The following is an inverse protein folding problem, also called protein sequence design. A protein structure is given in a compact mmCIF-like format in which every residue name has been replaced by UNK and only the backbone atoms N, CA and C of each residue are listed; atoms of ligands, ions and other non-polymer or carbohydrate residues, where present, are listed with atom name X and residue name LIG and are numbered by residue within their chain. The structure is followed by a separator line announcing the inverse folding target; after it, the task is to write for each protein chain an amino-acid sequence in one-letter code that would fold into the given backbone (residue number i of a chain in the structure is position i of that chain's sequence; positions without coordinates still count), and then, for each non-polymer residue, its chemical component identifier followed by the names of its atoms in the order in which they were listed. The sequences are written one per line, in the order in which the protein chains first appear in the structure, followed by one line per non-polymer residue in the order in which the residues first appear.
data_IF_877034931051
#
_entry.id   IF_877034931051
#
_cell.length_a   1.000
_cell.length_b   1.000
_cell.length_c   1.000
_cell.angle_alpha   90.00
_cell.angle_beta   90.00
_cell.angle_gamma   90.00
#
_symmetry.space_group_name_H-M   'P 1'
#
loop_
_entity.id
_entity.type
_entity.pdbx_description
1 polymer ?
#
# COMPACT_ATOMS: atom_id res chain seq x y z
N UNK A 1 -26.62 -11.50 -36.89
CA UNK A 1 -26.43 -12.09 -35.33
C UNK A 1 -25.49 -10.72 -34.54
N UNK A 2 -25.91 -11.02 -33.05
CA UNK A 2 -25.14 -10.16 -32.51
C UNK A 2 -24.44 -10.98 -32.18
N UNK A 3 -23.25 -10.46 -31.74
CA UNK A 3 -21.58 -10.88 -30.95
C UNK A 3 -22.11 -11.05 -29.70
N UNK A 4 -22.39 -12.26 -28.99
CA UNK A 4 -21.83 -12.24 -27.58
C UNK A 4 -21.07 -11.88 -26.72
N UNK A 5 -20.56 -11.17 -26.37
CA UNK A 5 -19.58 -10.29 -25.47
C UNK A 5 -20.06 -11.24 -24.52
N UNK A 6 -19.76 -12.56 -24.03
CA UNK A 6 -19.17 -12.56 -22.51
C UNK A 6 -18.49 -12.38 -22.05
N UNK A 7 -19.37 -11.25 -20.76
CA UNK A 7 -18.68 -10.69 -19.64
C UNK A 7 -18.20 -11.60 -18.68
N UNK A 8 -16.85 -12.16 -18.78
CA UNK A 8 -16.07 -12.70 -18.24
C UNK A 8 -15.69 -12.29 -16.89
N UNK A 9 -16.36 -11.38 -16.10
CA UNK A 9 -16.10 -10.47 -15.39
C UNK A 9 -15.58 -11.54 -14.15
N UNK A 10 -14.03 -11.46 -14.31
CA UNK A 10 -13.20 -12.47 -13.19
C UNK A 10 -13.50 -11.38 -11.95
N UNK A 11 -14.40 -11.55 -10.90
CA UNK A 11 -14.24 -10.70 -9.46
C UNK A 11 -12.84 -11.80 -9.02
N UNK A 12 -11.78 -10.37 -8.39
CA UNK A 12 -10.58 -10.83 -7.86
C UNK A 12 -10.83 -10.75 -6.00
N UNK A 13 -11.77 -11.62 -5.58
CA UNK A 13 -11.36 -11.58 -4.30
C UNK A 13 -10.06 -11.47 -3.62
N UNK A 14 -9.96 -10.78 -2.21
CA UNK A 14 -9.38 -11.23 -1.39
C UNK A 14 -7.42 -10.21 -1.63
N UNK A 15 -7.92 -9.06 -3.06
CA UNK A 15 -6.97 -8.07 -3.40
C UNK A 15 -6.72 -7.11 -1.99
N UNK A 16 -5.52 -7.70 -1.21
CA UNK A 16 -5.06 -6.51 0.27
C UNK A 16 -4.19 -5.23 -0.79
N UNK A 17 -4.69 -4.43 -0.69
CA UNK A 17 -4.01 -2.90 -0.18
C UNK A 17 -2.95 -2.77 0.21
N UNK A 18 -2.13 -2.08 0.16
CA UNK A 18 -0.69 -1.74 1.10
C UNK A 18 -0.08 -0.66 0.79
N UNK A 19 0.78 0.05 1.53
CA UNK A 19 1.46 1.60 1.70
C UNK A 19 2.68 0.90 2.29
N UNK A 20 3.52 1.74 1.63
CA UNK A 20 5.63 1.74 1.96
C UNK A 20 5.75 2.70 2.30
N UNK A 21 6.11 2.55 3.64
CA UNK A 21 6.50 3.94 4.48
C UNK A 21 8.01 3.56 4.75
N UNK A 22 8.93 4.39 4.26
CA UNK A 22 10.20 4.78 4.76
C UNK A 22 10.69 4.61 6.47
N UNK A 23 11.56 3.56 6.65
CA UNK A 23 12.54 3.80 7.78
C UNK A 23 13.38 4.96 7.62
N UNK A 24 12.82 5.75 8.57
CA UNK A 24 13.93 6.71 9.20
C UNK A 24 15.54 6.58 10.25
N UNK A 25 16.42 6.79 9.15
CA UNK A 25 17.64 6.48 9.46
C UNK A 25 18.08 6.44 11.12
N UNK A 26 17.22 7.70 11.77
CA UNK A 26 17.43 8.64 13.04
C UNK A 26 16.42 7.31 14.24
N UNK A 27 15.74 6.83 13.60
CA UNK A 27 14.76 6.18 15.00
C UNK A 27 15.21 4.49 14.55
N UNK A 28 15.21 3.69 15.77
CA UNK A 28 15.26 2.34 15.82
C UNK A 28 13.95 1.77 14.72
N UNK A 29 13.91 0.75 14.54
CA UNK A 29 12.82 -0.35 13.44
C UNK A 29 11.91 -0.42 14.69
N UNK A 30 11.82 -0.72 15.94
CA UNK A 30 11.59 -1.07 16.60
C UNK A 30 10.38 0.31 17.09
N UNK A 31 10.93 1.07 17.11
CA UNK A 31 10.33 2.25 17.96
C UNK A 31 9.42 2.61 16.70
N UNK A 32 9.75 3.01 15.62
CA UNK A 32 9.05 3.45 14.24
C UNK A 32 7.72 2.26 14.17
N UNK A 33 8.10 1.20 14.49
CA UNK A 33 6.89 0.19 14.01
C UNK A 33 5.79 0.19 15.15
N UNK A 34 5.99 0.96 16.50
CA UNK A 34 5.23 0.72 17.41
C UNK A 34 4.68 1.94 17.57
N UNK A 35 5.13 3.36 16.86
CA UNK A 35 4.59 4.51 16.39
C UNK A 35 3.67 4.58 15.35
N UNK A 36 3.95 3.48 14.24
CA UNK A 36 2.85 3.19 13.35
C UNK A 36 1.55 2.76 13.86
N UNK A 37 1.85 1.61 14.43
CA UNK A 37 0.70 0.59 14.76
C UNK A 37 -0.19 1.58 15.62
N UNK A 38 0.63 2.75 16.42
CA UNK A 38 -0.96 3.11 17.64
C UNK A 38 -1.65 4.09 16.47
N UNK A 39 -0.61 5.06 15.78
CA UNK A 39 -1.36 5.87 14.48
C UNK A 39 -2.53 5.01 13.44
N UNK A 40 -2.06 3.71 13.27
CA UNK A 40 -2.79 3.29 12.21
C UNK A 40 -4.22 2.59 13.13
N UNK A 41 -3.66 2.21 14.20
CA UNK A 41 -4.82 1.64 15.04
C UNK A 41 -5.47 2.69 15.76
N UNK A 42 -5.49 3.70 16.18
CA UNK A 42 -6.03 4.98 16.10
C UNK A 42 -7.35 5.63 15.24
N UNK A 43 -6.62 5.14 13.54
CA UNK A 43 -7.13 5.99 12.43
C UNK A 43 -8.34 4.64 12.12
N UNK A 44 -7.98 3.29 12.10
CA UNK A 44 -8.65 2.66 11.50
C UNK A 44 -9.55 1.74 12.71
N UNK A 45 -9.57 2.35 13.82
CA UNK A 45 -10.25 1.92 15.11
C UNK A 45 -10.11 0.60 15.06
N UNK A 46 -9.44 -0.55 14.61
CA UNK A 46 -8.98 -1.59 15.17
C UNK A 46 -7.52 -2.26 14.56
N UNK A 47 -6.67 -3.19 15.37
CA UNK A 47 -5.48 -3.57 15.20
C UNK A 47 -5.57 -5.09 14.19
N UNK A 48 -6.75 -5.06 13.59
CA UNK A 48 -7.27 -6.69 12.61
C UNK A 48 -7.15 -6.23 11.44
N UNK A 49 -7.79 -4.55 10.84
CA UNK A 49 -7.97 -4.10 9.35
C UNK A 49 -6.65 -4.01 8.87
N UNK A 50 -5.61 -4.29 9.38
CA UNK A 50 -3.81 -3.89 9.21
C UNK A 50 -2.96 -4.87 9.17
N UNK A 51 -1.98 -5.24 8.08
CA UNK A 51 -1.38 -6.08 8.40
C UNK A 51 0.29 -4.74 8.57
N UNK A 52 1.56 -5.24 8.83
CA UNK A 52 2.38 -4.71 9.07
C UNK A 52 3.53 -5.95 8.88
N UNK A 53 4.58 -5.65 7.77
CA UNK A 53 5.57 -6.64 7.96
C UNK A 53 6.96 -4.90 7.07
N UNK A 54 8.21 -6.18 7.25
CA UNK A 54 9.45 -5.63 6.94
C UNK A 54 9.92 -6.21 5.68
N UNK A 55 10.00 -5.54 4.62
CA UNK A 55 10.75 -5.96 3.70
C UNK A 55 12.02 -4.95 2.84
N UNK A 56 12.29 -5.77 1.80
CA UNK A 56 13.75 -4.95 1.48
C UNK A 56 13.65 -4.74 -0.10
N UNK A 57 13.72 -3.72 -0.68
CA UNK A 57 13.19 -3.37 -1.67
C UNK A 57 14.30 -1.83 -2.35
N UNK A 58 14.52 -1.93 -3.57
CA UNK A 58 15.21 -0.65 -4.53
C UNK A 58 14.28 0.43 -3.95
N UNK A 59 15.14 1.86 -3.61
CA UNK A 59 14.56 3.03 -3.43
C UNK A 59 13.76 3.71 -4.51
N UNK A 60 12.90 4.31 -4.33
CA UNK A 60 12.05 4.60 -5.59
C UNK A 60 13.00 6.05 -5.83
N UNK A 61 13.30 6.88 -4.54
CA UNK A 61 13.82 8.52 -5.36
C UNK A 61 15.41 8.48 -5.66
N UNK A 62 16.05 7.71 -5.64
CA UNK A 62 17.47 7.57 -6.24
C UNK A 62 17.99 6.64 -7.09
N UNK A 63 18.75 6.25 -7.81
CA UNK A 63 19.61 5.13 -7.89
C UNK A 63 20.23 4.68 -7.44
N UNK A 64 20.18 3.65 -6.18
CA UNK A 64 20.64 2.98 -5.00
C UNK A 64 20.97 1.61 -6.18
N UNK A 65 21.77 0.96 -6.43
CA UNK A 65 21.83 -0.59 -5.87
C UNK A 65 22.20 -1.37 -5.32
N UNK A 66 21.85 -1.02 -3.76
CA UNK A 66 21.43 -1.46 -2.93
C UNK A 66 20.11 -1.37 -2.15
N UNK A 67 19.41 -2.80 -1.90
CA UNK A 67 17.31 -2.66 -1.08
C UNK A 67 18.06 -2.01 0.26
N UNK A 68 16.96 -1.21 -0.03
CA UNK A 68 16.94 -0.21 1.72
C UNK A 68 15.49 -1.07 2.39
N UNK A 69 15.69 -1.09 3.56
CA UNK A 69 14.37 -1.46 4.31
C UNK A 69 13.53 -0.62 4.42
N UNK A 70 11.93 -0.98 4.25
CA UNK A 70 10.66 -0.53 4.34
C UNK A 70 9.54 -1.12 5.15
N UNK A 71 8.70 -0.51 5.42
CA UNK A 71 7.38 -0.97 6.01
C UNK A 71 5.98 -0.91 5.12
N UNK A 72 6.04 -2.13 4.84
CA UNK A 72 5.03 -2.62 3.87
C UNK A 72 3.64 -2.89 5.08
N UNK A 73 2.48 -1.68 5.00
CA UNK A 73 1.38 -1.85 5.39
C UNK A 73 0.65 -2.53 4.73
N UNK A 74 -0.40 -3.37 5.30
CA UNK A 74 -1.54 -3.84 3.90
C UNK A 74 -2.87 -3.91 4.93
N UNK A 75 -4.00 -3.36 3.95
CA UNK A 75 -5.01 -3.12 4.71
C UNK A 75 -6.19 -3.83 3.64
N UNK A 76 -7.30 -3.86 4.28
CA UNK A 76 -8.00 -5.17 3.65
C UNK A 76 -8.64 -4.24 2.51
N UNK A 77 -8.99 -2.85 2.31
CA UNK A 77 -10.05 -2.06 1.72
C UNK A 77 -8.95 -0.52 0.98
N UNK A 78 -9.67 -0.22 -0.09
CA UNK A 78 -9.33 0.77 -0.73
C UNK A 78 -9.09 2.47 0.44
N UNK A 79 -10.41 2.24 1.17
CA UNK A 79 -10.20 3.37 2.06
C UNK A 79 -9.44 3.46 3.60
N UNK A 80 -9.87 1.93 3.84
CA UNK A 80 -8.71 1.85 4.66
C UNK A 80 -7.19 2.44 4.72
N UNK A 81 -6.71 2.14 3.57
CA UNK A 81 -5.53 2.62 2.33
C UNK A 81 -5.31 3.78 2.74
N UNK A 82 -6.28 4.64 1.98
CA UNK A 82 -6.14 6.19 2.12
C UNK A 82 -6.35 6.89 3.26
N UNK A 83 -7.03 6.46 4.54
CA UNK A 83 -7.26 6.69 5.68
C UNK A 83 -5.81 6.34 6.21
N UNK A 84 -5.06 5.19 6.26
CA UNK A 84 -4.10 5.23 6.53
C UNK A 84 -2.90 5.97 6.20
N UNK A 85 -2.69 6.30 4.52
CA UNK A 85 -1.58 6.78 3.67
C UNK A 85 -2.20 8.57 4.53
N UNK A 86 -3.09 9.12 4.27
CA UNK A 86 -3.44 10.55 4.74
C UNK A 86 -2.77 10.69 6.25
N UNK A 87 -2.82 9.46 7.10
CA UNK A 87 -2.61 9.44 8.54
C UNK A 87 -1.29 9.97 8.55
N UNK A 88 -0.36 8.95 8.14
CA UNK A 88 0.82 8.99 7.76
C UNK A 88 1.50 10.18 7.30
N UNK A 89 1.11 10.66 6.20
CA UNK A 89 1.10 11.69 5.77
C UNK A 89 1.37 13.16 6.66
N UNK A 90 -0.05 13.33 7.41
CA UNK A 90 -0.07 14.08 8.64
C UNK A 90 0.90 14.19 9.10
N UNK A 91 1.79 13.43 10.08
CA UNK A 91 2.39 13.05 11.01
C UNK A 91 3.92 13.60 10.28
N UNK A 92 4.17 13.93 8.83
CA UNK A 92 5.18 13.89 8.17
C UNK A 92 6.27 12.78 8.01
N UNK A 93 5.87 11.54 8.03
CA UNK A 93 6.20 10.19 8.00
C UNK A 93 6.43 10.08 6.59
N UNK A 94 7.97 10.01 5.82
CA UNK A 94 8.16 9.79 4.61
C UNK A 94 7.51 8.36 3.63
N UNK A 95 6.44 8.54 2.88
CA UNK A 95 6.00 7.24 2.30
C UNK A 95 6.88 6.63 0.65
N UNK A 96 6.58 5.68 0.37
CA UNK A 96 7.29 5.47 -1.10
C UNK A 96 5.34 5.13 -1.98
N UNK A 97 4.53 5.44 -1.55
CA UNK A 97 3.17 5.33 -2.04
C UNK A 97 2.76 7.05 -2.26
N UNK A 98 2.72 7.86 -3.61
CA UNK A 98 2.70 9.00 -3.70
C UNK A 98 0.89 8.98 -4.38
N UNK A 99 0.20 7.83 -4.65
CA UNK A 99 -1.33 7.92 -5.17
C UNK A 99 -2.08 8.09 -3.94
N UNK A 100 -2.58 9.12 -3.69
CA UNK A 100 -4.06 9.47 -2.53
C UNK A 100 -5.10 9.06 -3.43
N UNK A 101 -4.92 9.15 -4.75
CA UNK A 101 -6.24 8.76 -5.93
C UNK A 101 -6.48 7.17 -5.91
N UNK A 102 -7.84 6.94 -5.87
CA UNK A 102 -8.64 5.80 -6.27
C UNK A 102 -9.03 5.29 -6.98
N UNK A 103 -8.59 6.28 -8.22
CA UNK A 103 -8.73 5.98 -9.71
C UNK A 103 -7.60 4.87 -10.44
N UNK A 104 -6.85 5.26 -9.50
CA UNK A 104 -5.35 4.12 -9.95
C UNK A 104 -5.17 3.01 -9.30
N UNK A 105 -6.11 2.60 -8.60
CA UNK A 105 -5.99 1.64 -7.83
C UNK A 105 -6.12 0.21 -8.85
N UNK A 106 -7.27 -0.17 -9.56
CA UNK A 106 -7.45 -0.92 -10.08
C UNK A 106 -6.10 -1.47 -11.39
N UNK A 107 -5.37 -0.48 -11.77
CA UNK A 107 -3.89 -0.06 -11.97
C UNK A 107 -2.88 -0.79 -11.60
N UNK A 108 -2.77 -1.05 -9.77
CA UNK A 108 -2.02 -1.31 -9.54
C UNK A 108 -2.11 -2.63 -9.31
N UNK A 109 -3.47 -3.16 -8.89
CA UNK A 109 -4.26 -4.16 -8.99
C UNK A 109 -3.50 -5.12 -10.22
N UNK A 110 -4.18 -5.00 -11.24
CA UNK A 110 -3.26 -5.29 -12.55
C UNK A 110 -2.41 -5.41 -12.60
N UNK A 111 -1.29 -4.58 -12.67
CA UNK A 111 0.64 -4.75 -12.47
C UNK A 111 1.13 -5.64 -11.57
N UNK A 112 0.73 -5.93 -10.59
CA UNK A 112 0.25 -6.91 -9.21
C UNK A 112 0.55 -8.48 -9.87
N UNK A 113 -0.81 -8.38 -9.98
CA UNK A 113 -1.51 -9.53 -10.27
C UNK A 113 -1.02 -9.90 -11.97
N UNK A 114 -0.04 -8.97 -12.66
CA UNK A 114 0.38 -9.09 -13.89
C UNK A 114 -1.02 -9.28 -15.24
N UNK A 115 -1.53 -9.02 -14.65
CA UNK A 115 -3.16 -8.50 -15.98
C UNK A 115 -2.68 -7.96 -16.93
N UNK A 116 -3.57 -8.20 -18.01
CA UNK A 116 -3.08 -7.00 -19.14
C UNK A 116 -3.67 -5.90 -19.18
N UNK A 117 -3.29 -4.79 -19.10
CA UNK A 117 -4.23 -3.15 -18.77
C UNK A 117 -4.68 -3.24 -20.21
N UNK A 118 -6.20 -3.61 -20.44
CA UNK A 118 -7.00 -3.36 -21.44
C UNK A 118 -6.27 -1.41 -21.79
N UNK A 119 -6.49 -0.92 -22.31
CA UNK A 119 -5.80 0.29 -23.20
C UNK A 119 -6.95 1.07 -23.64
#
# INVERSE_FOLDING_TARGET
MPTEVSDDTKYINGVSTYILCVIPEEMPLSIFKTKLVRILSNILNSTSKFGIETISAYPLQEYHAEKKPYIRVRTCNHYDRYNALKAVHTIGMCTASDDLNCQYYYRKVACEERLPLLS
#
